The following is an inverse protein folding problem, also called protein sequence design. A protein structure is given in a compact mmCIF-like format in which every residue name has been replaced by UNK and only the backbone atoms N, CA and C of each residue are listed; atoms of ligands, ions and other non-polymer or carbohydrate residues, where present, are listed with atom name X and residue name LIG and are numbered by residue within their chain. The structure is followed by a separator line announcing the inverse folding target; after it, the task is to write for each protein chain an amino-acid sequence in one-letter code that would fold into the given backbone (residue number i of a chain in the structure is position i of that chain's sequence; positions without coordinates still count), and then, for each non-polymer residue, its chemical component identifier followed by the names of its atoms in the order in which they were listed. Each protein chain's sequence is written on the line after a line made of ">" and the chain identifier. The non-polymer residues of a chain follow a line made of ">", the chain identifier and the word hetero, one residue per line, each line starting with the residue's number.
data_IF_842474655406
#
_entry.id   IF_842474655406
#
_cell.length_a   1.000
_cell.length_b   1.000
_cell.length_c   1.000
_cell.angle_alpha   90.00
_cell.angle_beta   90.00
_cell.angle_gamma   90.00
#
_symmetry.space_group_name_H-M   'P 1'
#
loop_
_entity.id
_entity.type
_entity.pdbx_description
1 polymer ?
#
# COMPACT_ATOMS: atom_id res chain seq x y z
N UNK A 1 -1.21 -9.14 -35.48
CA UNK A 1 0.43 -9.88 -34.65
C UNK A 1 0.09 -11.17 -34.20
N UNK A 2 0.55 -12.06 -34.70
CA UNK A 2 0.50 -13.53 -33.99
C UNK A 2 1.20 -13.58 -32.44
N UNK A 3 0.23 -13.75 -31.30
CA UNK A 3 0.36 -13.95 -29.85
C UNK A 3 2.01 -15.11 -30.07
N UNK A 4 3.29 -14.52 -29.74
CA UNK A 4 3.99 -15.29 -29.79
C UNK A 4 4.07 -16.35 -28.14
N UNK A 5 3.52 -17.39 -28.08
CA UNK A 5 3.29 -18.72 -27.38
C UNK A 5 4.60 -19.05 -26.93
N UNK A 6 5.62 -18.33 -26.42
CA UNK A 6 6.90 -18.59 -26.08
C UNK A 6 6.53 -18.16 -24.78
N UNK A 7 7.43 -19.61 -23.95
CA UNK A 7 7.72 -19.54 -22.48
C UNK A 7 6.27 -20.03 -21.61
N UNK A 8 5.02 -21.03 -22.06
CA UNK A 8 4.77 -21.80 -21.19
C UNK A 8 5.62 -22.78 -20.69
N UNK A 9 6.11 -22.57 -19.17
CA UNK A 9 6.86 -23.13 -18.15
C UNK A 9 6.12 -24.37 -17.69
N UNK A 10 6.04 -25.45 -18.55
CA UNK A 10 5.81 -26.84 -18.10
C UNK A 10 6.65 -28.00 -17.05
N UNK A 11 5.74 -27.90 -15.54
CA UNK A 11 6.73 -28.70 -14.82
C UNK A 11 6.28 -29.65 -14.96
N UNK A 12 7.27 -30.53 -15.10
CA UNK A 12 7.48 -32.01 -14.78
C UNK A 12 7.99 -32.89 -13.52
N UNK A 13 7.05 -33.78 -12.98
CA UNK A 13 7.62 -34.24 -11.69
C UNK A 13 8.74 -35.13 -12.51
N UNK A 14 9.66 -35.54 -11.66
CA UNK A 14 11.44 -36.06 -12.03
C UNK A 14 10.90 -37.50 -11.32
N UNK A 15 10.63 -38.52 -12.08
CA UNK A 15 10.95 -40.03 -12.21
C UNK A 15 10.17 -40.52 -10.37
N UNK A 16 10.97 -40.05 -9.68
CA UNK A 16 10.48 -40.79 -8.05
C UNK A 16 9.58 -39.62 -6.98
N UNK A 17 8.92 -38.33 -7.89
CA UNK A 17 8.41 -37.37 -7.01
C UNK A 17 7.15 -37.77 -5.79
N UNK A 18 7.42 -38.23 -4.79
CA UNK A 18 6.52 -38.65 -4.24
C UNK A 18 4.80 -37.87 -4.71
N UNK A 19 3.41 -38.86 -4.70
CA UNK A 19 2.45 -38.20 -4.86
C UNK A 19 2.05 -37.29 -4.19
N UNK A 20 1.66 -36.48 -4.77
CA UNK A 20 0.68 -35.05 -4.07
C UNK A 20 0.01 -35.50 -2.87
N UNK A 21 0.10 -35.32 -1.81
CA UNK A 21 -0.85 -35.78 -0.97
C UNK A 21 -2.52 -35.58 -1.23
N UNK A 22 -3.11 -36.41 -1.01
CA UNK A 22 -4.71 -35.68 -1.38
C UNK A 22 -5.63 -34.84 -0.77
N UNK A 23 -4.81 -33.95 0.57
CA UNK A 23 -5.35 -32.79 0.51
C UNK A 23 -4.59 -31.66 0.03
N UNK A 24 -3.51 -31.14 -0.65
CA UNK A 24 -2.82 -30.35 -0.97
C UNK A 24 -3.43 -30.56 -2.70
N UNK A 25 -3.56 -31.27 -3.10
CA UNK A 25 -4.52 -31.92 -4.10
C UNK A 25 -6.25 -31.10 -3.98
N UNK A 26 -6.67 -31.65 -2.75
CA UNK A 26 -8.13 -30.98 -3.19
C UNK A 26 -8.16 -29.35 -2.88
N UNK A 27 -7.19 -28.80 -1.79
CA UNK A 27 -6.96 -27.45 -2.11
C UNK A 27 -6.27 -26.85 -2.89
N UNK A 28 -6.03 -27.33 -3.82
CA UNK A 28 -5.44 -26.26 -5.12
C UNK A 28 -6.90 -26.53 -6.01
N UNK A 29 -7.55 -27.54 -6.28
CA UNK A 29 -9.15 -28.04 -7.16
C UNK A 29 -9.76 -27.15 -6.49
N UNK A 30 -10.10 -26.73 -4.94
CA UNK A 30 -11.16 -26.11 -4.21
C UNK A 30 -10.40 -24.93 -4.43
N UNK A 31 -9.24 -24.21 -4.73
CA UNK A 31 -8.96 -22.90 -4.70
C UNK A 31 -9.11 -22.29 -6.14
N UNK A 32 -8.65 -23.42 -7.43
CA UNK A 32 -9.34 -23.47 -8.79
C UNK A 32 -10.59 -23.39 -9.02
N UNK A 33 -11.67 -23.56 -7.95
CA UNK A 33 -12.75 -23.68 -8.23
C UNK A 33 -13.65 -22.61 -7.82
N UNK A 34 -12.65 -21.84 -6.73
CA UNK A 34 -13.30 -20.76 -6.31
C UNK A 34 -12.59 -19.44 -7.19
N UNK A 35 -11.27 -19.54 -8.02
CA UNK A 35 -11.05 -18.74 -8.89
C UNK A 35 -12.50 -18.82 -10.13
N UNK A 36 -12.50 -19.50 -10.79
CA UNK A 36 -13.13 -19.76 -11.84
C UNK A 36 -14.79 -19.58 -11.59
N UNK A 37 -15.10 -19.56 -10.31
CA UNK A 37 -17.22 -19.36 -9.98
C UNK A 37 -17.35 -18.30 -9.77
N UNK A 38 -16.32 -17.24 -9.54
CA UNK A 38 -16.26 -15.99 -8.87
C UNK A 38 -17.08 -16.09 -7.70
N UNK A 39 -16.76 -15.04 -6.33
CA UNK A 39 -16.73 -15.40 -4.99
C UNK A 39 -17.04 -13.93 -4.59
N UNK A 40 -17.75 -13.58 -3.50
CA UNK A 40 -18.19 -12.39 -2.86
C UNK A 40 -17.87 -12.52 -1.44
N UNK A 41 -17.12 -12.05 -1.10
CA UNK A 41 -16.02 -11.77 0.33
C UNK A 41 -16.96 -10.69 0.81
N UNK A 42 -17.50 -10.64 2.11
CA UNK A 42 -18.05 -9.79 2.82
C UNK A 42 -17.62 -9.21 4.40
N UNK A 43 -17.10 -8.30 4.42
CA UNK A 43 -16.30 -8.26 5.65
C UNK A 43 -17.35 -7.23 6.40
N UNK A 44 -17.31 -7.05 7.64
CA UNK A 44 -17.84 -6.34 8.67
C UNK A 44 -17.13 -5.85 9.85
N UNK A 45 -16.53 -4.53 9.58
CA UNK A 45 -15.70 -4.09 11.05
C UNK A 45 -16.13 -3.01 11.74
N UNK A 46 -16.61 -3.25 13.10
CA UNK A 46 -17.69 -1.87 13.65
C UNK A 46 -16.57 -1.51 14.54
N UNK A 47 -16.11 -0.36 14.19
CA UNK A 47 -15.57 1.06 15.30
C UNK A 47 -15.97 0.94 16.74
N UNK A 48 -15.09 1.72 16.77
CA UNK A 48 -15.59 1.75 19.29
C UNK A 48 -16.52 2.97 19.02
N UNK A 49 -16.96 3.67 18.14
CA UNK A 49 -17.97 4.60 18.32
C UNK A 49 -19.03 4.05 17.76
N UNK A 50 -18.97 3.02 17.14
CA UNK A 50 -19.82 1.98 16.45
C UNK A 50 -20.45 2.11 15.37
N UNK A 51 -19.59 2.71 14.43
CA UNK A 51 -20.05 3.03 13.26
C UNK A 51 -19.32 1.42 12.55
N UNK A 52 -20.12 1.26 11.76
CA UNK A 52 -19.93 -0.14 11.10
C UNK A 52 -19.72 0.38 9.32
N UNK A 53 -18.71 -0.80 9.16
CA UNK A 53 -17.84 -0.49 7.96
C UNK A 53 -18.22 -1.77 7.16
N UNK A 54 -18.76 -1.83 5.98
CA UNK A 54 -19.31 -3.21 5.41
C UNK A 54 -18.29 -3.00 4.35
N UNK A 55 -17.36 -4.34 3.99
CA UNK A 55 -16.37 -3.90 2.82
C UNK A 55 -16.43 -5.30 1.87
N UNK A 56 -16.98 -5.75 0.71
CA UNK A 56 -17.78 -6.13 0.06
C UNK A 56 -16.28 -6.50 -1.20
N UNK A 57 -15.89 -7.27 -1.78
CA UNK A 57 -15.05 -7.80 -2.37
C UNK A 57 -15.39 -9.18 -3.48
N UNK A 58 -15.22 -8.93 -4.61
CA UNK A 58 -15.58 -9.54 -5.58
C UNK A 58 -14.52 -9.91 -6.42
N UNK A 59 -13.79 -11.59 -6.90
CA UNK A 59 -13.15 -11.78 -7.45
C UNK A 59 -13.38 -12.70 -8.59
N UNK A 60 -13.38 -12.25 -9.86
CA UNK A 60 -13.84 -13.22 -10.93
C UNK A 60 -14.16 -11.94 -12.03
N UNK A 61 -13.74 -12.89 -13.62
CA UNK A 61 -13.45 -12.75 -14.53
C UNK A 61 -14.38 -11.00 -14.90
N UNK A 62 -14.20 -10.53 -16.01
CA UNK A 62 -14.85 -9.26 -16.13
C UNK A 62 -15.65 -9.17 -17.30
N UNK A 63 -17.05 -10.21 -17.68
CA UNK A 63 -18.06 -10.56 -18.25
C UNK A 63 -19.10 -10.30 -18.14
N UNK A 64 -19.79 -10.02 -16.44
CA UNK A 64 -21.21 -9.69 -16.03
C UNK A 64 -21.05 -8.46 -15.21
N UNK A 65 -20.79 -7.54 -15.76
CA UNK A 65 -21.27 -5.77 -15.11
C UNK A 65 -21.85 -5.32 -15.83
N UNK A 66 -23.28 -6.18 -15.52
CA UNK A 66 -24.82 -5.19 -15.91
C UNK A 66 -25.83 -5.25 -14.93
N UNK A 67 -26.77 -4.61 -14.19
CA UNK A 67 -27.39 -4.84 -13.22
C UNK A 67 -27.01 -5.10 -11.60
N UNK A 68 -26.79 -3.59 -11.29
CA UNK A 68 -27.24 -3.86 -9.59
C UNK A 68 -27.62 -2.66 -9.54
N UNK A 69 -29.14 -1.37 -9.64
CA UNK A 69 -29.18 -0.30 -8.70
C UNK A 69 -29.19 -0.31 -7.44
N UNK A 70 -28.78 0.81 -6.58
CA UNK A 70 -28.87 0.94 -5.33
C UNK A 70 -30.06 1.28 -5.32
N UNK A 71 -31.00 0.36 -3.98
CA UNK A 71 -32.75 0.69 -3.62
C UNK A 71 -31.91 0.88 -1.83
N UNK A 72 -31.42 1.84 -1.26
CA UNK A 72 -31.71 2.43 0.03
C UNK A 72 -32.97 3.09 0.20
N UNK A 73 -33.83 1.96 0.76
CA UNK A 73 -34.72 2.24 1.98
C UNK A 73 -34.51 3.03 2.84
N UNK A 74 -34.22 4.37 2.96
CA UNK A 74 -34.64 5.31 4.50
C UNK A 74 -36.16 5.03 4.80
N UNK A 75 -36.12 4.18 6.10
CA UNK A 75 -37.31 4.75 6.78
C UNK A 75 -36.95 4.89 8.20
N UNK A 76 -37.36 6.09 8.25
CA UNK A 76 -37.62 7.12 9.07
C UNK A 76 -39.07 6.86 9.81
N UNK A 77 -39.05 6.53 11.39
CA UNK A 77 -40.20 6.49 11.78
C UNK A 77 -39.41 7.08 13.14
N UNK A 78 -39.49 8.83 13.09
CA UNK A 78 -39.59 9.61 14.39
C UNK A 78 -41.26 9.52 15.34
N UNK A 79 -41.16 9.18 16.35
CA UNK A 79 -42.42 9.72 17.10
C UNK A 79 -41.83 10.27 18.35
N UNK A 80 -42.31 11.82 18.19
CA UNK A 80 -41.98 12.51 19.01
C UNK A 80 -43.22 12.42 20.54
N UNK A 81 -42.40 12.24 21.80
CA UNK A 81 -43.28 12.34 23.10
C UNK A 81 -42.43 13.06 24.03
N UNK A 82 -42.38 14.40 24.73
CA UNK A 82 -41.52 14.41 25.85
C UNK A 82 -42.97 14.28 26.89
N UNK A 83 -42.37 14.01 28.73
CA UNK A 83 -42.24 15.63 29.30
C UNK A 83 -40.87 15.34 30.25
N UNK A 84 -40.54 16.43 30.43
CA UNK A 84 -39.70 17.05 31.80
C UNK A 84 -39.26 16.20 33.06
N UNK A 85 -37.95 16.30 33.92
CA UNK A 85 -37.75 17.71 33.94
C UNK A 85 -35.85 17.67 34.83
N UNK A 86 -35.19 18.77 35.06
CA UNK A 86 -34.40 18.88 36.09
C UNK A 86 -32.84 18.58 36.24
N UNK A 87 -31.66 18.75 36.13
CA UNK A 87 -31.08 19.86 36.28
C UNK A 87 -29.96 20.49 36.08
N UNK A 88 -28.74 21.28 35.84
CA UNK A 88 -28.20 22.14 36.37
C UNK A 88 -26.73 21.63 35.38
N UNK A 89 -26.01 22.21 34.60
CA UNK A 89 -25.78 23.78 34.84
C UNK A 89 -24.41 24.16 33.78
N UNK A 90 -24.44 25.51 33.45
CA UNK A 90 -23.63 25.64 31.82
C UNK A 90 -22.23 26.66 32.27
N UNK A 91 -21.43 26.51 31.50
CA UNK A 91 -20.68 27.69 31.56
C UNK A 91 -20.01 27.50 29.76
N UNK A 92 -20.65 28.66 28.86
CA UNK A 92 -20.34 28.69 27.79
C UNK A 92 -19.00 28.71 26.69
N UNK A 93 -19.57 28.75 25.41
CA UNK A 93 -18.59 29.41 24.86
C UNK A 93 -18.65 29.47 23.21
N UNK A 94 -20.09 30.19 22.67
CA UNK A 94 -20.03 29.99 21.77
C UNK A 94 -18.75 29.95 20.42
N UNK A 95 -18.78 29.43 19.64
CA UNK A 95 -18.39 29.72 18.21
C UNK A 95 -19.26 28.77 16.93
N UNK A 96 -20.45 29.78 16.47
CA UNK A 96 -21.36 29.00 15.08
C UNK A 96 -20.81 28.72 13.87
N UNK A 97 -20.47 27.74 13.41
CA UNK A 97 -19.74 27.41 12.33
C UNK A 97 -20.83 26.50 11.83
N UNK A 98 -21.53 27.57 10.40
CA UNK A 98 -21.88 26.65 9.79
C UNK A 98 -21.59 25.59 8.71
N UNK A 99 -22.05 24.35 8.89
CA UNK A 99 -21.64 23.12 7.93
C UNK A 99 -22.25 23.79 6.60
N UNK A 100 -20.74 24.28 5.68
CA UNK A 100 -20.76 24.24 4.11
C UNK A 100 -19.87 23.01 3.76
N UNK A 101 -20.82 22.57 2.32
CA UNK A 101 -20.93 20.92 2.12
C UNK A 101 -19.25 20.68 1.87
N UNK A 102 -18.83 19.63 2.42
CA UNK A 102 -17.62 18.89 1.86
C UNK A 102 -17.44 18.30 0.52
N UNK A 103 -16.77 19.29 -0.64
CA UNK A 103 -16.13 19.68 -1.83
C UNK A 103 -14.67 19.37 -0.92
N UNK A 104 -14.10 18.03 -1.64
CA UNK A 104 -12.42 18.45 -1.87
C UNK A 104 -11.46 18.06 -1.22
N UNK A 105 -11.43 17.08 -0.36
CA UNK A 105 -10.82 16.33 1.12
C UNK A 105 -9.52 15.45 0.56
N UNK A 106 -9.63 15.44 -0.50
CA UNK A 106 -8.85 13.98 -0.81
C UNK A 106 -7.32 14.40 -1.49
N UNK A 107 -7.07 15.33 -1.85
CA UNK A 107 -5.83 16.22 -1.92
C UNK A 107 -4.65 16.45 -1.22
N UNK A 108 -5.17 17.26 -0.55
CA UNK A 108 -4.52 17.82 0.61
C UNK A 108 -3.81 16.48 1.80
N UNK A 109 -4.17 15.77 1.57
CA UNK A 109 -3.77 14.42 2.84
C UNK A 109 -3.05 13.73 2.26
N UNK A 110 -2.94 13.75 1.29
CA UNK A 110 -2.26 12.98 0.12
C UNK A 110 -0.09 13.79 0.30
N UNK A 111 -0.47 15.47 -0.06
CA UNK A 111 0.72 15.98 0.28
C UNK A 111 1.37 15.62 1.17
N UNK A 112 0.74 15.64 2.53
CA UNK A 112 1.11 15.79 4.10
C UNK A 112 1.92 14.50 3.91
N UNK A 113 1.22 13.46 3.91
CA UNK A 113 1.40 12.08 3.68
C UNK A 113 2.92 11.71 3.18
N UNK A 114 3.14 12.30 1.46
CA UNK A 114 3.98 12.00 1.04
C UNK A 114 4.82 12.91 1.30
N UNK A 115 5.12 14.03 2.28
CA UNK A 115 5.78 15.10 2.60
C UNK A 115 6.47 14.38 3.87
N UNK A 116 5.87 13.68 4.82
CA UNK A 116 6.26 12.98 5.99
C UNK A 116 6.75 12.12 5.70
N UNK A 117 6.28 10.90 5.23
CA UNK A 117 7.24 9.58 4.10
C UNK A 117 8.35 9.92 3.99
N UNK A 118 9.08 11.14 2.95
CA UNK A 118 9.87 10.81 2.18
C UNK A 118 10.90 11.46 3.04
N UNK A 119 10.61 12.72 3.69
CA UNK A 119 11.00 13.28 4.61
C UNK A 119 11.65 12.68 5.95
N UNK A 120 11.48 11.25 6.46
CA UNK A 120 11.56 10.57 6.89
C UNK A 120 11.14 10.36 8.26
N UNK A 121 10.27 11.50 8.24
CA UNK A 121 9.37 11.67 9.27
C UNK A 121 8.54 10.63 10.09
N UNK A 122 7.56 10.23 8.71
CA UNK A 122 6.82 8.89 9.01
C UNK A 122 7.49 7.94 8.37
N UNK A 123 6.88 6.54 8.99
CA UNK A 123 6.92 5.28 8.25
C UNK A 123 5.70 4.69 7.77
N UNK A 124 5.95 4.16 6.76
CA UNK A 124 5.08 2.71 6.17
C UNK A 124 5.05 1.44 6.93
N UNK A 125 4.04 1.59 7.89
CA UNK A 125 3.98 0.11 7.84
C UNK A 125 3.16 -0.69 7.23
N UNK A 126 3.19 -1.88 6.85
CA UNK A 126 2.64 -2.99 5.70
C UNK A 126 2.80 -4.74 6.56
N UNK A 127 2.31 -5.74 5.47
CA UNK A 127 2.38 -6.84 5.89
C UNK A 127 0.99 -7.15 6.60
N UNK A 128 0.57 -8.72 6.63
CA UNK A 128 -0.29 -9.05 6.71
C UNK A 128 -0.06 -10.55 7.25
N UNK A 129 -0.70 -10.91 8.66
CA UNK A 129 -0.59 -12.06 9.10
C UNK A 129 0.66 -11.63 10.49
N UNK A 130 1.32 -12.92 10.61
CA UNK A 130 2.55 -12.91 11.69
C UNK A 130 3.57 -11.80 11.81
N UNK A 131 3.96 -11.44 10.45
CA UNK A 131 5.20 -10.60 9.99
C UNK A 131 4.94 -9.48 9.21
N UNK A 132 4.83 -7.93 10.15
CA UNK A 132 5.09 -6.89 9.92
C UNK A 132 5.77 -6.43 9.54
N UNK A 133 6.23 -5.45 8.45
CA UNK A 133 7.20 -4.39 7.91
C UNK A 133 6.94 -3.44 7.81
N UNK A 134 8.22 -2.67 8.15
CA UNK A 134 8.20 -0.74 8.42
C UNK A 134 9.16 -0.34 7.41
N UNK A 135 8.66 0.65 6.50
CA UNK A 135 9.94 1.43 6.07
C UNK A 135 9.87 2.87 5.89
N UNK A 136 10.71 3.28 6.90
CA UNK A 136 10.96 4.78 6.71
C UNK A 136 11.83 5.37 5.95
N UNK A 137 11.71 6.06 4.70
CA UNK A 137 12.39 6.40 3.73
C UNK A 137 13.75 6.96 4.05
N UNK A 138 14.72 6.58 3.52
CA UNK A 138 15.81 7.20 3.17
C UNK A 138 16.50 6.88 5.10
N UNK A 139 16.07 5.95 5.54
CA UNK A 139 16.57 5.78 6.90
C UNK A 139 16.62 4.32 7.07
N UNK A 140 15.65 3.38 6.98
CA UNK A 140 15.60 2.22 7.87
C UNK A 140 14.65 0.73 7.12
N UNK A 141 14.78 -0.34 7.10
CA UNK A 141 13.57 -1.27 7.34
C UNK A 141 14.14 -2.09 8.34
N UNK A 142 12.77 -2.67 8.84
CA UNK A 142 12.30 -3.32 9.89
C UNK A 142 11.14 -4.31 9.50
N UNK A 143 11.76 -5.20 9.30
CA UNK A 143 10.54 -6.57 9.70
C UNK A 143 10.34 -6.71 11.86
N UNK A 144 8.93 -7.00 11.61
CA UNK A 144 8.88 -7.09 13.13
C UNK A 144 7.46 -7.94 13.62
N UNK A 145 7.57 -8.57 14.48
CA UNK A 145 6.27 -9.29 15.13
C UNK A 145 5.75 -8.36 16.21
N UNK A 146 4.42 -8.11 16.77
CA UNK A 146 3.92 -7.79 17.96
C UNK A 146 2.90 -8.71 18.31
N UNK A 147 2.86 -8.42 19.40
CA UNK A 147 1.60 -9.75 20.22
C UNK A 147 2.01 -8.74 21.82
N UNK A 148 0.38 -8.06 22.18
CA UNK A 148 0.26 -7.65 23.16
C UNK A 148 1.33 -6.08 23.30
N UNK A 149 1.84 -6.65 24.41
CA UNK A 149 3.31 -5.38 24.70
C UNK A 149 4.64 -6.54 24.30
N UNK A 150 4.92 -7.28 23.61
CA UNK A 150 5.86 -7.99 23.38
C UNK A 150 6.18 -7.68 21.99
N UNK A 151 7.50 -6.77 21.44
CA UNK A 151 7.64 -6.88 19.87
C UNK A 151 9.35 -7.12 19.51
N UNK A 152 8.83 -8.07 18.68
CA UNK A 152 10.62 -8.09 18.33
C UNK A 152 10.25 -8.05 16.92
N UNK A 153 11.93 -7.16 16.91
CA UNK A 153 11.79 -6.72 15.53
C UNK A 153 13.09 -6.69 15.20
N UNK A 154 13.97 -6.86 13.50
CA UNK A 154 14.65 -7.28 13.23
C UNK A 154 14.98 -6.07 11.91
N UNK A 155 16.11 -5.58 11.74
CA UNK A 155 16.36 -4.75 11.18
C UNK A 155 17.05 -5.25 9.40
N UNK A 156 16.28 -4.83 8.69
CA UNK A 156 16.63 -5.71 7.58
C UNK A 156 17.63 -4.56 6.75
N UNK A 157 17.40 -3.21 6.59
CA UNK A 157 18.57 -3.01 6.39
C UNK A 157 18.51 -1.05 6.46
N UNK A 158 20.05 -0.27 6.37
CA UNK A 158 19.69 1.06 6.82
C UNK A 158 20.14 1.96 4.94
N UNK A 159 19.32 3.09 5.31
CA UNK A 159 20.16 3.99 4.05
C UNK A 159 21.40 4.74 4.03
N UNK A 160 22.03 4.08 2.65
CA UNK A 160 23.31 4.66 2.99
C UNK A 160 23.46 5.38 1.45
N UNK A 161 23.72 6.41 0.94
CA UNK A 161 23.79 7.32 -0.82
C UNK A 161 24.76 6.04 -1.44
N UNK A 162 25.60 5.87 -0.83
CA UNK A 162 27.24 6.11 -1.73
C UNK A 162 26.90 4.19 -1.90
N UNK A 163 26.63 3.28 -0.69
CA UNK A 163 26.36 1.97 -0.76
C UNK A 163 25.36 1.59 -1.66
N UNK A 164 23.97 2.40 -1.75
CA UNK A 164 23.20 2.23 -3.34
C UNK A 164 23.78 1.92 -4.51
N UNK A 165 24.83 3.74 -4.77
CA UNK A 165 25.21 3.77 -5.95
C UNK A 165 26.11 2.80 -5.99
N UNK A 166 27.26 2.05 -5.13
CA UNK A 166 27.90 1.06 -5.53
C UNK A 166 27.17 -0.34 -5.76
N UNK A 167 26.05 -0.48 -5.20
CA UNK A 167 25.04 -1.59 -5.11
C UNK A 167 24.89 -1.31 -6.96
N UNK A 168 23.97 -0.12 -7.53
CA UNK A 168 23.38 -0.11 -8.71
C UNK A 168 24.62 -0.46 -9.61
N UNK A 169 26.11 -0.41 -9.50
CA UNK A 169 26.90 -0.32 -10.29
C UNK A 169 27.60 -1.44 -10.76
N UNK A 170 27.59 -2.11 -9.21
CA UNK A 170 28.13 -4.21 -9.86
C UNK A 170 26.49 -4.48 -9.92
N UNK A 171 25.11 -3.30 -10.02
CA UNK A 171 23.52 -4.66 -10.59
C UNK A 171 23.04 -3.47 -11.60
N UNK A 172 23.85 -3.14 -13.18
CA UNK A 172 23.37 -2.14 -13.91
C UNK A 172 21.98 -2.58 -14.25
N UNK A 173 21.68 -3.90 -14.31
CA UNK A 173 20.19 -3.74 -14.59
C UNK A 173 19.18 -3.69 -13.21
N UNK A 174 19.24 -2.88 -12.27
CA UNK A 174 18.85 -2.42 -11.68
C UNK A 174 18.48 -0.80 -11.07
N UNK A 175 19.13 -0.39 -12.05
CA UNK A 175 19.67 1.00 -12.77
C UNK A 175 17.94 1.71 -13.38
N UNK A 176 17.89 2.56 -12.90
CA UNK A 176 16.38 3.21 -13.62
C UNK A 176 16.87 3.53 -15.61
N UNK A 177 16.19 2.48 -15.66
CA UNK A 177 16.26 2.03 -17.42
C UNK A 177 14.77 2.80 -18.23
N UNK A 178 14.83 3.58 -19.45
CA UNK A 178 13.88 4.01 -20.18
C UNK A 178 13.37 5.96 -19.49
N UNK A 179 12.61 6.30 -20.67
CA UNK A 179 12.01 7.33 -19.86
C UNK A 179 11.53 7.32 -18.74
N UNK A 180 11.87 7.96 -18.06
CA UNK A 180 10.97 8.32 -16.70
C UNK A 180 9.85 8.35 -16.65
N UNK A 181 8.64 8.59 -17.64
CA UNK A 181 7.43 8.92 -17.59
C UNK A 181 7.12 7.04 -18.25
N UNK A 182 7.42 6.42 -18.32
CA UNK A 182 7.49 4.79 -18.81
C UNK A 182 7.64 4.21 -17.90
N UNK A 183 8.73 4.55 -16.40
CA UNK A 183 8.93 3.75 -15.33
C UNK A 183 8.01 3.49 -14.60
N UNK A 184 7.88 2.19 -14.42
CA UNK A 184 6.70 1.70 -13.24
C UNK A 184 7.23 1.70 -11.87
N UNK A 185 8.42 1.63 -11.53
CA UNK A 185 9.62 1.15 -10.48
C UNK A 185 10.66 1.72 -10.14
N UNK A 186 11.36 2.34 -9.16
CA UNK A 186 12.87 2.64 -8.67
C UNK A 186 13.09 1.23 -8.01
N UNK A 187 14.31 0.79 -7.64
CA UNK A 187 15.15 -0.05 -6.55
C UNK A 187 15.53 1.00 -5.86
N UNK A 188 15.79 0.51 -4.90
CA UNK A 188 16.51 1.46 -3.74
C UNK A 188 17.09 0.47 -2.62
N UNK A 189 18.50 0.49 -1.97
CA UNK A 189 19.31 -0.52 -1.47
C UNK A 189 19.79 -0.07 -0.21
N UNK A 190 18.93 -0.91 1.09
CA UNK A 190 19.36 -0.74 2.13
C UNK A 190 20.50 -1.51 2.27
N UNK A 191 21.58 -1.54 3.50
CA UNK A 191 22.26 -2.32 3.85
C UNK A 191 22.56 -2.45 5.46
N UNK A 192 23.51 -2.93 6.12
CA UNK A 192 24.26 -3.28 7.00
C UNK A 192 22.96 -3.42 8.49
N UNK A 193 21.96 -4.14 7.69
CA UNK A 193 20.88 -4.84 8.74
C UNK A 193 21.75 -5.81 10.26
N UNK A 194 20.52 -5.81 10.57
CA UNK A 194 20.96 -7.29 12.07
C UNK A 194 21.95 -8.40 11.22
N UNK A 195 22.61 -9.12 12.26
CA UNK A 195 23.49 -10.05 11.75
C UNK A 195 22.61 -11.41 11.46
N UNK A 196 22.47 -12.35 10.44
CA UNK A 196 21.90 -12.97 9.80
C UNK A 196 22.55 -14.51 10.66
N UNK A 197 21.79 -14.91 11.73
CA UNK A 197 22.67 -16.30 12.69
C UNK A 197 22.78 -17.37 11.35
N UNK A 198 22.18 -17.52 10.52
CA UNK A 198 22.59 -18.92 9.41
C UNK A 198 23.95 -18.49 8.45
N UNK A 199 23.47 -16.94 7.98
CA UNK A 199 24.88 -16.82 7.16
C UNK A 199 26.14 -15.93 7.98
N UNK A 200 25.40 -15.86 8.72
CA UNK A 200 26.62 -14.52 10.19
C UNK A 200 27.21 -13.74 9.19
N UNK A 201 26.17 -13.34 7.93
CA UNK A 201 26.53 -12.02 7.00
C UNK A 201 25.15 -10.61 7.90
N UNK A 202 25.06 -9.56 7.65
CA UNK A 202 24.52 -8.34 7.64
C UNK A 202 23.14 -8.82 6.66
N UNK A 203 22.49 -8.18 6.94
CA UNK A 203 21.11 -8.34 6.04
C UNK A 203 20.94 -7.11 5.69
N UNK A 204 20.42 -7.36 3.99
CA UNK A 204 20.47 -6.42 3.09
C UNK A 204 18.79 -6.40 2.58
N UNK A 205 18.01 -5.31 1.83
CA UNK A 205 16.70 -5.39 1.46
C UNK A 205 17.02 -4.27 0.29
N UNK A 206 16.29 -4.99 -1.03
CA UNK A 206 16.24 -4.05 -2.28
C UNK A 206 14.70 -3.88 -1.66
N UNK A 207 14.61 -2.36 -2.09
CA UNK A 207 13.23 -1.82 -1.77
C UNK A 207 12.68 -1.13 -3.16
N UNK A 208 11.60 -1.81 -3.46
CA UNK A 208 11.02 -1.66 -5.24
C UNK A 208 10.04 -0.72 -4.91
N UNK A 209 9.73 0.72 -4.91
CA UNK A 209 9.15 1.71 -5.00
C UNK A 209 8.36 1.37 -6.68
N UNK A 210 6.42 0.98 -6.43
CA UNK A 210 6.43 0.59 -7.63
C UNK A 210 4.57 1.83 -8.07
N UNK A 211 4.64 2.18 -8.80
CA UNK A 211 3.13 3.21 -9.16
C UNK A 211 2.19 1.93 -9.52
N UNK A 212 1.24 1.90 -8.60
CA UNK A 212 0.40 1.37 -9.11
C UNK A 212 -0.94 2.14 -10.04
N UNK A 213 -1.07 2.22 -10.78
CA UNK A 213 -2.42 3.08 -11.27
C UNK A 213 -3.67 2.75 -11.46
N UNK A 214 -3.98 1.63 -10.78
CA UNK A 214 -5.50 0.92 -10.93
C UNK A 214 -5.88 0.54 -9.67
N UNK A 215 -5.94 1.50 -8.80
CA UNK A 215 -6.07 1.38 -7.17
C UNK A 215 -7.73 2.08 -7.60
N UNK A 216 -8.54 1.76 -7.56
CA UNK A 216 -9.98 2.40 -7.67
C UNK A 216 -10.62 3.58 -6.55
N UNK A 217 -9.91 3.19 -5.47
CA UNK A 217 -9.45 4.39 -4.22
C UNK A 217 -8.81 4.72 -3.26
N UNK A 218 -8.22 5.82 -3.01
CA UNK A 218 -7.67 6.90 -2.13
C UNK A 218 -6.37 6.13 -1.43
N UNK A 219 -5.45 5.98 -1.69
CA UNK A 219 -3.90 6.25 -1.19
C UNK A 219 -3.73 4.70 -0.85
N UNK A 220 -4.45 3.63 -1.05
CA UNK A 220 -4.05 2.05 -0.42
C UNK A 220 -2.80 1.84 -0.86
N UNK A 221 -1.86 1.70 0.46
CA UNK A 221 -0.46 1.21 0.14
C UNK A 221 -0.69 -0.15 0.28
N UNK A 222 0.23 -1.14 -0.61
CA UNK A 222 0.47 -2.70 -0.96
C UNK A 222 1.57 -2.76 -0.58
N UNK A 223 2.00 -3.82 0.46
CA UNK A 223 3.58 -4.31 0.50
C UNK A 223 3.59 -5.29 0.68
N UNK A 224 4.96 -6.55 0.29
CA UNK A 224 4.85 -7.70 0.09
C UNK A 224 6.26 -7.59 0.69
N UNK A 225 7.09 -8.76 1.33
CA UNK A 225 8.78 -8.96 1.35
C UNK A 225 8.96 -10.37 0.77
N UNK A 226 9.41 -10.70 -0.31
CA UNK A 226 9.92 -11.62 -0.25
C UNK A 226 11.93 -12.31 -0.01
N UNK A 227 12.12 -13.17 0.74
CA UNK A 227 13.25 -13.84 0.61
C UNK A 227 14.50 -14.38 -0.33
N UNK A 228 14.71 -14.11 -1.27
CA UNK A 228 15.17 -14.26 -3.12
C UNK A 228 16.33 -15.70 -2.14
N UNK A 229 17.04 -14.91 -1.27
CA UNK A 229 17.97 -15.52 -0.75
C UNK A 229 18.31 -15.36 1.04
N UNK A 230 19.06 -16.46 1.76
CA UNK A 230 19.27 -16.43 2.84
C UNK A 230 19.71 -15.08 3.68
N UNK A 231 18.63 -14.28 4.24
CA UNK A 231 19.05 -12.99 4.92
C UNK A 231 19.27 -12.02 3.77
N UNK A 232 19.05 -12.04 2.10
CA UNK A 232 18.49 -10.83 1.28
C UNK A 232 17.21 -11.06 0.65
N UNK A 233 16.91 -9.59 1.09
CA UNK A 233 14.89 -9.42 0.74
C UNK A 233 15.04 -8.67 -0.16
N UNK A 234 13.86 -9.05 -0.66
CA UNK A 234 13.25 -7.92 -1.76
C UNK A 234 11.48 -7.14 -0.92
N UNK A 235 11.56 -5.84 -1.00
CA UNK A 235 10.13 -5.03 -0.49
C UNK A 235 9.81 -4.78 -1.06
N UNK A 236 8.63 -5.14 -1.67
CA UNK A 236 7.30 -4.40 -3.02
C UNK A 236 6.89 -3.31 -2.25
N UNK A 237 6.90 -2.62 -2.36
CA UNK A 237 5.55 -1.01 -2.25
C UNK A 237 5.16 -0.63 -2.83
N UNK A 238 4.05 -0.84 -3.37
CA UNK A 238 2.94 -0.42 -4.63
C UNK A 238 1.82 0.57 -3.83
N UNK A 239 2.21 1.54 -4.72
CA UNK A 239 0.96 2.93 -4.31
C UNK A 239 0.44 3.54 -5.72
N UNK A 240 -0.72 4.03 -5.64
CA UNK A 240 -0.57 5.45 -6.78
C UNK A 240 0.19 6.52 -6.70
N UNK A 241 0.27 6.69 -5.17
CA UNK A 241 1.38 8.03 -4.99
C UNK A 241 2.89 8.04 -5.65
N UNK A 242 3.03 6.76 -6.03
CA UNK A 242 4.25 6.57 -6.86
C UNK A 242 4.54 7.31 -7.72
N UNK A 243 3.38 7.04 -8.57
CA UNK A 243 3.67 7.37 -9.84
C UNK A 243 3.69 8.66 -9.85
N UNK A 244 3.39 9.83 -9.68
CA UNK A 244 4.49 11.14 -9.45
C UNK A 244 5.92 10.95 -9.20
N UNK A 245 6.06 10.10 -7.95
CA UNK A 245 7.62 10.28 -7.66
C UNK A 245 8.35 9.86 -8.58
N UNK A 246 7.93 8.92 -9.05
CA UNK A 246 9.07 7.51 -10.13
C UNK A 246 9.27 8.72 -11.28
N UNK A 247 8.87 9.90 -11.44
CA UNK A 247 8.89 10.68 -12.25
C UNK A 247 10.28 11.79 -11.86
N UNK A 248 10.26 12.02 -10.97
CA UNK A 248 10.99 12.78 -10.42
C UNK A 248 12.56 12.18 -9.58
N UNK A 249 12.70 10.78 -9.98
CA UNK A 249 14.07 10.05 -9.10
C UNK A 249 15.46 10.86 -10.66
N UNK A 250 16.23 10.84 -9.74
CA UNK A 250 17.47 10.80 -10.47
C UNK A 250 18.19 9.56 -10.80
N UNK A 251 19.68 9.61 -11.49
CA UNK A 251 20.05 8.36 -12.63
C UNK A 251 19.96 7.26 -11.77
N UNK A 252 19.99 7.43 -10.40
CA UNK A 252 20.39 6.07 -9.83
C UNK A 252 18.56 5.97 -8.88
N UNK A 253 17.71 6.49 -9.33
CA UNK A 253 16.80 6.02 -9.12
C UNK A 253 15.92 6.92 -7.28
N UNK A 254 17.10 7.21 -7.04
CA UNK A 254 16.74 8.51 -5.84
C UNK A 254 15.73 9.46 -5.64
N UNK A 255 14.39 9.53 -5.34
CA UNK A 255 13.67 10.89 -5.07
C UNK A 255 14.11 11.94 -5.40
N UNK A 256 13.90 12.61 -6.07
CA UNK A 256 14.35 14.42 -5.40
C UNK A 256 12.95 15.01 -4.97
N UNK A 257 12.97 14.96 -3.41
CA UNK A 257 12.03 15.52 -2.42
C UNK A 257 11.70 17.11 -2.68
N UNK A 258 12.49 17.81 -3.41
CA UNK A 258 12.54 19.64 -3.43
C UNK A 258 11.90 19.79 -4.84
N UNK A 259 12.10 18.85 -5.62
CA UNK A 259 11.84 19.45 -6.80
C UNK A 259 9.93 18.84 -6.51
N UNK A 260 10.01 17.74 -6.09
CA UNK A 260 8.52 17.06 -5.71
C UNK A 260 7.84 17.90 -5.20
N UNK A 261 8.17 18.65 -3.97
CA UNK A 261 7.38 19.58 -2.77
C UNK A 261 6.94 20.23 -4.12
N UNK A 262 8.11 21.15 -4.86
CA UNK A 262 7.99 22.50 -5.87
C UNK A 262 6.60 22.58 -6.75
N UNK A 263 6.67 21.07 -7.18
CA UNK A 263 5.46 20.78 -8.18
C UNK A 263 4.15 21.11 -7.11
N UNK A 264 3.74 19.92 -6.04
CA UNK A 264 2.71 19.99 -5.54
C UNK A 264 2.58 21.38 -4.66
N UNK A 265 3.28 22.70 -4.80
CA UNK A 265 2.87 23.94 -4.36
C UNK A 265 2.35 24.68 -5.55
N UNK A 266 3.01 24.34 -7.24
CA UNK A 266 2.72 25.07 -8.27
C UNK A 266 1.07 24.89 -8.32
N UNK A 267 0.69 23.27 -8.05
CA UNK A 267 -0.16 22.88 -8.78
C UNK A 267 -1.26 23.11 -8.03
N UNK A 268 -1.18 24.09 -6.84
CA UNK A 268 -2.24 24.48 -5.77
C UNK A 268 -2.31 26.25 -6.48
N UNK A 269 -1.35 26.58 -7.43
CA UNK A 269 -1.49 27.85 -7.80
C UNK A 269 -2.50 28.02 -9.40
N UNK A 270 -2.87 27.01 -9.56
CA UNK A 270 -3.50 27.24 -10.81
C UNK A 270 -4.92 26.82 -10.90
N UNK A 271 -5.10 26.14 -9.20
CA UNK A 271 -6.69 26.25 -9.27
C UNK A 271 -7.53 27.58 -9.99
N UNK A 272 -8.77 27.67 -10.82
CA UNK A 272 -8.68 28.88 -10.92
C UNK A 272 -10.00 29.62 -9.83
N UNK A 273 -9.83 30.52 -9.42
CA UNK A 273 -10.97 31.36 -8.68
C UNK A 273 -11.95 30.83 -9.03
N UNK A 274 -13.24 30.39 -8.75
CA UNK A 274 -14.27 30.53 -8.94
C UNK A 274 -14.98 32.68 -8.81
N UNK A 275 -15.52 32.61 -9.88
CA UNK A 275 -15.96 33.87 -9.68
C UNK A 275 -17.27 34.16 -8.59
N UNK A 276 -16.74 35.18 -7.61
CA UNK A 276 -18.02 35.15 -6.94
C UNK A 276 -19.36 35.99 -7.41
N UNK A 277 -20.25 35.27 -7.28
CA UNK A 277 -21.75 35.59 -7.52
C UNK A 277 -22.63 35.96 -6.64
#
# INVERSE_FOLDING_TARGET
>A
PSESNRYSINCFPKENAHQKPRNLKKLEDERQLSLKKGGRAQFTMTSADGTTFIIAYQYGNDEDLDDLTETTTHDSTNKITQPSSSEQTEINNNQNVRQEPMGNLGIDVDRDFLENFFSGRECLPGGTGWWKYEICYGKHVIQFHEEGQHRISILLGTWNREKHIEWLNKNPKKKPSGNAKDRQFVSLYYTDGDICDVTKTRRVVEVKLRCQKKMDKSHATSMYLVEPETCSYVLGVESSLFCNLIDYTDEYGIPDNEKLMKRFQQQHQQQPQQPEQ
#
